data_IF_217878444161
#
_entry.id   IF_217878444161
#
_cell.length_a   1.000
_cell.length_b   1.000
_cell.length_c   1.000
_cell.angle_alpha   90.00
_cell.angle_beta   90.00
_cell.angle_gamma   90.00
#
_symmetry.space_group_name_H-M   'P 1'
#
loop_
_entity.id
_entity.type
_entity.pdbx_description
1 polymer ?
#
# COMPACT_ATOMS: atom_id res chain seq x y z
N UNK A 1 22.35 7.00 0.63
CA UNK A 1 21.44 5.83 1.22
C UNK A 1 20.65 6.86 1.41
N UNK A 2 19.17 5.75 1.59
CA UNK A 2 17.76 6.48 1.70
C UNK A 2 17.41 6.51 2.73
N UNK A 3 16.96 6.93 3.71
CA UNK A 3 16.66 6.27 5.20
C UNK A 3 15.26 6.76 5.35
N UNK A 4 14.94 7.68 4.86
CA UNK A 4 13.66 8.85 5.62
C UNK A 4 13.20 8.77 4.32
N UNK A 5 11.52 9.24 4.59
CA UNK A 5 10.27 9.23 3.83
C UNK A 5 10.98 10.34 2.63
N UNK A 6 10.96 11.63 3.81
CA UNK A 6 11.33 12.84 3.11
C UNK A 6 12.93 12.91 2.06
N UNK A 7 12.76 11.74 2.15
CA UNK A 7 14.10 11.47 1.21
C UNK A 7 12.97 11.30 -0.80
N UNK A 8 12.34 10.82 0.15
CA UNK A 8 10.88 10.73 -1.43
C UNK A 8 10.03 11.82 -1.55
N UNK A 9 10.55 12.74 -1.31
CA UNK A 9 9.82 13.87 -1.41
C UNK A 9 9.90 14.63 -3.01
N UNK A 10 9.08 14.60 -3.80
CA UNK A 10 8.84 14.89 -4.84
C UNK A 10 9.87 14.31 -6.21
N UNK A 11 9.98 13.01 -5.37
CA UNK A 11 11.11 12.21 -6.75
C UNK A 11 10.29 12.04 -8.17
N UNK A 12 9.17 11.81 -8.08
CA UNK A 12 8.58 11.70 -9.42
C UNK A 12 7.41 12.60 -9.15
N UNK A 13 7.63 13.86 -9.35
CA UNK A 13 7.46 15.12 -9.58
C UNK A 13 6.31 15.49 -10.96
N UNK A 14 4.88 15.42 -10.67
CA UNK A 14 4.43 15.84 -12.26
C UNK A 14 4.19 14.61 -13.01
N UNK A 15 4.58 13.02 -12.27
CA UNK A 15 4.24 11.22 -13.19
C UNK A 15 2.95 11.36 -12.73
N UNK A 16 2.78 10.14 -13.10
CA UNK A 16 1.88 9.22 -13.03
C UNK A 16 1.99 8.11 -12.03
N UNK A 17 1.36 7.59 -11.24
CA UNK A 17 1.67 6.56 -10.31
C UNK A 17 0.52 5.61 -9.61
N UNK A 18 0.60 4.59 -10.19
CA UNK A 18 -0.29 3.12 -10.12
C UNK A 18 -0.14 2.96 -8.71
N UNK A 19 -1.28 2.87 -8.07
CA UNK A 19 -1.49 1.64 -6.42
C UNK A 19 -2.28 0.44 -6.69
N UNK A 20 -1.32 -0.37 -6.71
CA UNK A 20 -1.96 -2.23 -6.78
C UNK A 20 -2.49 -2.33 -4.89
N UNK A 21 -3.66 -2.58 -5.12
CA UNK A 21 -4.15 -3.22 -4.20
C UNK A 21 -4.34 -4.52 -4.36
N UNK A 22 -5.16 -5.68 -3.43
CA UNK A 22 -5.53 -7.08 -3.88
C UNK A 22 -6.75 -7.40 -4.09
N UNK A 23 -7.43 -6.28 -4.84
CA UNK A 23 -9.09 -6.33 -4.89
C UNK A 23 -9.22 -6.80 -6.09
N UNK A 24 -10.43 -8.13 -6.62
CA UNK A 24 -10.56 -8.87 -7.66
C UNK A 24 -10.50 -8.37 -8.84
N UNK A 25 -10.42 -6.87 -8.73
CA UNK A 25 -10.57 -5.95 -10.20
C UNK A 25 -8.91 -5.94 -10.87
N UNK A 26 -7.71 -6.33 -9.83
CA UNK A 26 -6.59 -6.45 -10.36
C UNK A 26 -6.72 -7.66 -11.36
N UNK A 27 -7.78 -8.68 -11.71
CA UNK A 27 -7.30 -10.12 -11.95
C UNK A 27 -8.33 -9.53 -13.09
N UNK A 28 -8.34 -8.47 -14.05
CA UNK A 28 -9.07 -7.70 -15.18
C UNK A 28 -7.99 -7.09 -15.58
N UNK A 29 -7.01 -7.04 -15.19
CA UNK A 29 -5.31 -6.66 -16.04
C UNK A 29 -4.63 -7.72 -16.48
N UNK A 30 -4.64 -7.36 -18.05
CA UNK A 30 -4.39 -8.96 -18.60
C UNK A 30 -2.88 -8.38 -18.32
N UNK A 31 -2.01 -9.50 -18.79
CA UNK A 31 -0.86 -9.87 -18.21
C UNK A 31 -0.03 -8.82 -19.14
N UNK A 32 0.15 -8.54 -20.12
CA UNK A 32 0.61 -7.32 -21.08
C UNK A 32 0.56 -6.28 -20.60
N UNK A 33 -0.79 -5.62 -19.95
CA UNK A 33 -0.88 -4.46 -19.78
C UNK A 33 0.21 -4.29 -18.35
N UNK A 34 -0.27 -5.59 -17.09
CA UNK A 34 1.13 -5.40 -15.95
C UNK A 34 2.29 -5.33 -16.46
N UNK A 35 2.71 -6.35 -17.46
CA UNK A 35 4.04 -6.04 -18.12
C UNK A 35 4.45 -4.67 -18.12
N UNK A 36 3.79 -4.04 -18.77
CA UNK A 36 3.75 -2.55 -19.16
C UNK A 36 4.13 -1.52 -17.91
N UNK A 37 3.14 -1.77 -16.96
CA UNK A 37 3.34 -1.03 -15.84
C UNK A 37 4.45 -1.20 -15.70
N UNK A 38 4.83 -2.11 -15.34
CA UNK A 38 5.27 -3.40 -13.89
C UNK A 38 7.15 -2.53 -14.78
N UNK A 39 7.28 -2.27 -15.79
CA UNK A 39 8.22 -2.19 -16.53
C UNK A 39 8.37 -0.13 -16.68
N UNK A 40 7.82 0.37 -17.42
CA UNK A 40 7.62 1.46 -17.58
C UNK A 40 6.92 2.60 -16.87
N UNK A 41 6.04 2.05 -16.05
CA UNK A 41 5.53 3.16 -14.99
C UNK A 41 5.33 2.79 -13.48
N UNK A 42 5.92 4.32 -12.75
CA UNK A 42 5.56 4.33 -11.35
C UNK A 42 4.86 3.17 -10.49
N UNK A 43 5.24 2.41 -9.63
CA UNK A 43 4.02 1.67 -8.87
C UNK A 43 4.13 1.70 -7.58
N UNK A 44 2.95 2.17 -6.42
CA UNK A 44 2.75 1.29 -5.31
C UNK A 44 2.24 0.23 -5.03
N UNK A 45 3.20 -0.94 -4.31
CA UNK A 45 2.15 -2.04 -4.03
C UNK A 45 1.96 -2.03 -2.60
N UNK A 46 0.68 -2.51 -2.18
CA UNK A 46 0.24 -2.45 -0.47
C UNK A 46 -0.01 -3.81 -0.32
N UNK A 47 0.45 -4.21 1.28
CA UNK A 47 0.24 -5.52 1.64
C UNK A 47 0.66 -6.82 0.85
N UNK A 48 -0.30 -7.53 0.83
CA UNK A 48 -0.14 -8.34 -0.13
C UNK A 48 0.37 -8.61 -1.77
N UNK A 49 -0.58 -7.42 -2.34
CA UNK A 49 -0.18 -7.17 -3.77
C UNK A 49 1.45 -8.19 -4.32
N UNK A 50 2.77 -8.27 -4.07
CA UNK A 50 3.97 -8.44 -4.53
C UNK A 50 3.75 -9.98 -4.77
N UNK A 51 2.52 -10.68 -4.35
CA UNK A 51 2.05 -12.37 -5.23
C UNK A 51 1.72 -11.87 -6.23
N UNK A 52 0.98 -10.79 -6.95
CA UNK A 52 0.43 -10.67 -8.14
C UNK A 52 1.04 -9.61 -8.70
N UNK A 53 2.16 -9.00 -8.39
CA UNK A 53 2.94 -7.42 -9.14
C UNK A 53 4.54 -7.57 -8.12
N UNK A 54 5.26 -7.03 -9.16
CA UNK A 54 6.19 -6.22 -9.11
C UNK A 54 6.48 -4.82 -8.46
N UNK A 55 5.76 -4.53 -7.92
CA UNK A 55 5.83 -2.81 -7.72
C UNK A 55 7.21 -1.89 -7.22
N UNK A 56 7.18 -0.42 -8.16
CA UNK A 56 8.42 0.32 -7.53
C UNK A 56 8.66 0.34 -6.36
N UNK A 57 7.95 0.63 -5.71
CA UNK A 57 7.73 1.09 -4.03
C UNK A 57 6.49 -0.18 -3.71
N UNK A 58 6.49 -0.15 -2.09
CA UNK A 58 6.06 -1.03 -1.25
C UNK A 58 5.42 -0.30 -0.05
N UNK A 59 4.25 -0.28 0.61
CA UNK A 59 3.63 -0.03 1.64
C UNK A 59 2.83 -0.86 2.38
N UNK A 60 3.32 -1.33 3.64
CA UNK A 60 3.16 -2.15 4.56
C UNK A 60 2.46 -1.65 5.85
N UNK A 61 1.17 -1.96 5.48
CA UNK A 61 0.13 -1.39 6.74
C UNK A 61 -0.61 -2.35 8.19
N UNK A 62 -0.42 -1.98 9.26
CA UNK A 62 -0.42 -2.59 10.23
C UNK A 62 0.64 -3.57 10.87
N UNK A 63 0.12 -5.27 10.70
CA UNK A 63 0.74 -5.88 11.84
C UNK A 63 2.38 -6.03 11.13
N UNK A 64 3.49 -6.03 11.86
CA UNK A 64 4.39 -6.61 12.01
C UNK A 64 4.80 -8.34 11.12
N UNK A 65 3.77 -9.09 10.98
CA UNK A 65 3.84 -10.10 10.06
C UNK A 65 4.36 -9.92 8.40
N UNK A 66 3.64 -8.24 7.76
CA UNK A 66 3.97 -8.00 6.34
C UNK A 66 5.10 -7.49 6.25
N UNK A 67 5.87 -7.15 7.12
CA UNK A 67 7.55 -7.17 7.31
C UNK A 67 8.01 -8.07 7.04
N UNK A 68 8.00 -9.71 7.26
CA UNK A 68 8.04 -11.04 7.07
C UNK A 68 7.75 -11.05 5.85
N UNK A 69 6.46 -11.11 5.45
CA UNK A 69 6.24 -11.26 4.12
C UNK A 69 7.06 -10.38 2.84
N UNK A 70 7.02 -9.00 3.32
CA UNK A 70 8.09 -8.14 2.14
C UNK A 70 9.31 -8.71 2.09
N UNK A 71 9.94 -8.96 3.15
CA UNK A 71 11.55 -9.23 2.96
C UNK A 71 11.12 -10.70 1.90
N UNK A 72 10.12 -11.62 2.09
CA UNK A 72 10.46 -12.54 1.36
C UNK A 72 9.95 -12.69 -0.09
N UNK A 73 8.96 -11.64 -0.36
CA UNK A 73 8.04 -11.76 -1.79
C UNK A 73 8.82 -10.43 -2.18
N UNK A 74 9.10 -9.63 -1.88
CA UNK A 74 9.69 -8.32 -2.61
C UNK A 74 11.01 -8.36 -3.23
N UNK A 75 11.34 -8.32 -4.43
CA UNK A 75 12.62 -8.11 -5.41
C UNK A 75 13.42 -7.22 -4.91
N UNK A 76 14.69 -7.74 -5.10
CA UNK A 76 15.61 -6.73 -4.95
C UNK A 76 15.48 -5.25 -6.09
N UNK A 77 14.90 -4.87 -6.95
CA UNK A 77 14.09 -4.05 -7.72
C UNK A 77 13.32 -3.25 -6.79
N UNK A 78 12.86 -3.51 -5.95
CA UNK A 78 12.06 -2.72 -4.64
C UNK A 78 12.51 -1.45 -4.30
N UNK A 79 12.49 -0.38 -4.87
CA UNK A 79 13.23 0.79 -4.62
C UNK A 79 13.30 1.23 -2.71
N UNK A 80 12.03 1.18 -2.58
CA UNK A 80 11.34 1.79 -1.32
C UNK A 80 10.60 0.81 -0.38
N UNK A 81 10.47 0.36 0.59
CA UNK A 81 9.34 -0.77 1.43
C UNK A 81 9.14 0.07 2.46
N UNK A 82 8.03 0.61 2.72
CA UNK A 82 7.38 1.10 4.44
C UNK A 82 6.58 0.91 4.66
N UNK A 83 6.55 0.92 6.29
CA UNK A 83 5.55 0.07 7.06
C UNK A 83 5.62 1.03 7.85
N UNK A 84 4.37 0.87 8.50
CA UNK A 84 3.21 2.24 9.71
C UNK A 84 3.92 1.45 11.16
N UNK A 85 4.30 0.54 11.52
CA UNK A 85 4.99 0.36 12.77
C UNK A 85 6.48 0.29 13.44
N UNK A 86 6.39 1.80 13.69
CA UNK A 86 7.73 1.93 13.84
C UNK A 86 8.44 0.97 14.96
N UNK A 87 7.71 0.39 16.30
CA UNK A 87 8.07 -0.42 17.03
C UNK A 87 8.26 -2.19 16.47
N UNK A 88 8.11 -2.30 15.04
CA UNK A 88 8.42 -3.24 14.31
C UNK A 88 9.97 -2.90 14.21
N UNK A 89 10.44 -2.07 14.05
CA UNK A 89 12.02 -1.93 13.93
C UNK A 89 13.48 -2.83 14.63
N UNK A 90 12.59 -2.80 15.77
CA UNK A 90 13.52 -3.80 17.06
C UNK A 90 12.90 -5.22 16.91
N UNK A 91 12.37 -5.81 16.24
CA UNK A 91 11.91 -6.92 15.69
C UNK A 91 12.82 -7.71 14.67
N UNK A 92 12.64 -6.49 13.61
CA UNK A 92 13.39 -6.99 12.48
C UNK A 92 14.98 -5.80 12.31
N UNK A 93 15.76 -6.01 13.21
CA UNK A 93 16.75 -5.28 12.76
C UNK A 93 17.96 -5.36 11.24
N UNK A 94 17.56 -6.66 11.08
CA UNK A 94 18.26 -6.58 9.68
C UNK A 94 17.38 -6.16 8.74
N UNK A 95 16.22 -5.20 8.52
CA UNK A 95 15.76 -4.70 7.69
C UNK A 95 15.88 -3.49 7.44
N UNK A 96 17.10 -3.22 7.34
CA UNK A 96 17.76 -1.97 6.75
C UNK A 96 17.35 -1.23 5.48
N UNK A 97 16.29 -2.10 4.99
CA UNK A 97 15.27 -1.39 3.42
C UNK A 97 14.30 -0.98 3.84
N UNK A 98 14.29 -1.16 5.31
CA UNK A 98 12.65 -0.78 5.56
C UNK A 98 12.48 1.11 6.20
N UNK A 99 11.72 1.50 5.59
CA UNK A 99 11.43 2.68 6.05
C UNK A 99 10.60 2.48 7.21
N UNK A 100 10.44 3.08 8.41
CA UNK A 100 9.30 3.19 9.27
C UNK A 100 8.94 4.28 9.50
N UNK A 101 7.56 4.36 9.64
CA UNK A 101 6.45 6.08 9.05
C UNK A 101 5.62 5.74 10.03
N UNK A 102 5.89 6.83 10.86
CA UNK A 102 4.61 7.12 11.88
C UNK A 102 3.08 7.14 11.05
N UNK A 103 2.85 6.31 11.44
CA UNK A 103 0.86 6.79 10.76
C UNK A 103 0.11 7.66 11.96
N UNK A 104 -0.18 8.55 11.35
CA UNK A 104 -1.25 9.60 12.41
C UNK A 104 -2.55 8.77 12.06
N UNK A 105 -3.08 8.43 12.87
CA UNK A 105 -4.44 7.85 12.55
C UNK A 105 -5.18 9.73 12.98
N UNK A 106 -5.50 10.16 12.14
CA UNK A 106 -6.25 11.60 12.02
C UNK A 106 -7.95 10.97 12.24
N UNK A 107 -8.01 10.92 13.17
CA UNK A 107 -9.62 11.07 13.82
C UNK A 107 -10.42 11.68 12.70
N UNK A 108 -11.45 11.13 12.05
CA UNK A 108 -12.08 11.14 10.78
C UNK A 108 -13.11 12.40 11.19
N UNK A 109 -12.39 13.53 11.26
CA UNK A 109 -12.61 14.92 10.82
C UNK A 109 -12.32 14.98 9.13
N UNK A 110 -13.54 16.17 8.66
CA UNK A 110 -13.09 16.20 6.96
C UNK A 110 -11.30 17.00 6.98
N UNK A 111 -10.11 16.99 7.81
CA UNK A 111 -9.55 17.09 7.04
C UNK A 111 -8.97 17.42 5.80
N UNK A 112 -8.96 18.62 4.99
CA UNK A 112 -8.57 18.79 3.59
C UNK A 112 -7.31 18.40 3.40
N UNK A 113 -6.94 17.76 2.77
CA UNK A 113 -5.06 17.05 1.95
C UNK A 113 -4.82 18.44 2.62
N UNK A 114 -3.92 18.30 3.47
CA UNK A 114 -2.73 19.22 4.22
C UNK A 114 -2.14 19.70 2.76
N UNK A 115 -2.34 21.32 2.75
CA UNK A 115 -2.04 22.33 1.94
C UNK A 115 -0.42 22.02 1.35
N UNK A 116 -0.08 21.64 2.77
CA UNK A 116 1.33 21.36 2.95
C UNK A 116 2.37 19.83 2.79
N UNK A 117 2.62 19.34 2.11
CA UNK A 117 3.33 18.05 1.92
C UNK A 117 3.83 17.72 3.36
N UNK A 118 3.57 16.50 4.71
CA UNK A 118 3.76 16.65 5.58
C UNK A 118 4.46 15.09 5.29
N UNK A 119 5.87 16.02 4.65
CA UNK A 119 6.89 14.96 4.61
C UNK A 119 7.61 14.00 5.44
N UNK A 120 7.48 13.80 6.61
CA UNK A 120 7.93 12.94 7.57
C UNK A 120 6.93 12.12 8.21
N UNK A 121 5.28 12.14 7.95
CA UNK A 121 4.91 11.21 8.11
C UNK A 121 4.03 10.65 7.11
N UNK A 122 3.10 9.28 7.27
CA UNK A 122 1.74 8.97 6.06
C UNK A 122 0.82 9.09 6.97
N UNK A 123 -0.35 9.82 6.37
CA UNK A 123 -1.49 9.94 6.76
C UNK A 123 -2.72 9.38 5.96
N UNK A 124 -3.10 8.18 6.49
CA UNK A 124 -4.18 7.26 5.99
C UNK A 124 -4.68 6.53 6.83
N UNK A 125 -4.60 6.49 8.51
CA UNK A 125 -5.21 6.02 9.46
C UNK A 125 -4.99 4.73 9.00
N UNK A 126 -6.64 4.06 9.47
CA UNK A 126 -6.74 2.49 9.07
C UNK A 126 -6.99 2.02 7.50
N UNK A 127 -6.85 2.85 6.55
CA UNK A 127 -7.09 2.86 5.09
C UNK A 127 -5.52 2.91 4.60
N UNK A 128 -5.13 1.49 3.77
CA UNK A 128 -4.03 1.74 3.28
C UNK A 128 -3.84 1.90 1.94
N UNK A 129 -5.06 2.17 1.29
CA UNK A 129 -5.48 3.43 -0.10
C UNK A 129 -4.86 4.08 0.70
N UNK A 130 -4.98 4.92 1.48
CA UNK A 130 -5.40 6.90 1.75
C UNK A 130 -3.60 6.84 2.21
N UNK A 131 -3.19 5.76 2.64
CA UNK A 131 -1.60 5.48 3.39
C UNK A 131 -0.81 6.19 1.63
N UNK A 132 -0.96 5.01 0.93
CA UNK A 132 -0.32 4.66 -0.16
C UNK A 132 -1.06 5.68 -1.22
N UNK A 133 -1.78 6.57 -0.69
CA UNK A 133 -2.05 8.43 -2.13
C UNK A 133 -1.66 8.76 -1.17
N UNK A 134 -1.39 8.89 0.01
CA UNK A 134 -0.34 9.94 0.60
C UNK A 134 0.93 9.82 0.14
N UNK A 135 1.82 8.85 0.05
CA UNK A 135 2.72 8.29 -0.22
C UNK A 135 2.99 9.18 -1.92
N UNK A 136 2.21 8.34 -2.49
CA UNK A 136 2.13 9.05 -4.14
C UNK A 136 2.05 10.12 -4.05
N UNK A 137 1.42 11.32 -3.07
CA UNK A 137 1.48 13.26 -3.12
C UNK A 137 2.67 13.34 -2.54
N UNK A 138 3.36 13.04 -1.86
CA UNK A 138 4.95 12.69 -1.10
C UNK A 138 5.47 12.89 -2.24
N UNK A 139 5.49 12.23 -2.85
CA UNK A 139 6.54 11.61 -4.53
C UNK A 139 6.23 12.78 -5.22
N UNK A 140 4.79 13.30 -5.50
CA UNK A 140 5.10 14.49 -6.30
C UNK A 140 4.32 14.12 -7.68
N UNK A 141 3.15 12.94 -7.31
CA UNK A 141 1.78 12.19 -8.72
C UNK A 141 1.29 13.39 -8.60
N UNK A 142 1.08 13.95 -9.87
CA UNK A 142 -0.09 14.32 -10.59
C UNK A 142 -1.30 13.75 -10.61
N UNK A 143 -1.17 12.47 -11.22
CA UNK A 143 -1.77 11.50 -11.15
C UNK A 143 -1.65 10.60 -10.59
N UNK A 144 -3.08 9.68 -9.62
CA UNK A 144 -2.85 8.28 -9.46
C UNK A 144 -3.86 7.79 -10.03
N UNK A 145 -3.45 6.71 -10.05
CA UNK A 145 -4.24 5.21 -10.47
C UNK A 145 -4.10 4.32 -9.61
N UNK A 146 -5.96 3.73 -9.56
CA UNK A 146 -6.06 2.80 -8.92
C UNK A 146 -6.74 1.18 -9.30
N UNK A 147 -5.95 0.38 -8.62
CA UNK A 147 -6.00 -1.26 -9.21
C UNK A 147 -6.10 -2.00 -8.19
N UNK A 148 -7.21 -2.71 -8.10
CA UNK A 148 -7.24 -3.80 -7.15
C UNK A 148 -7.61 -3.18 -5.79
N UNK A 149 -8.58 -2.48 -5.76
CA UNK A 149 -9.10 -1.72 -4.37
C UNK A 149 -11.16 -1.29 -4.71
N UNK A 150 -11.04 -2.17 -3.60
CA UNK A 150 -13.10 -2.47 -3.97
C UNK A 150 -13.19 -1.69 -2.74
N UNK A 151 -14.16 -0.16 -2.46
CA UNK A 151 -14.87 -0.07 -1.70
C UNK A 151 -15.62 -1.46 -1.03
N UNK A 152 -15.45 -2.35 -0.18
CA UNK A 152 -16.33 -2.91 0.20
C UNK A 152 -17.07 -2.80 1.12
N UNK A 153 -18.28 -1.76 0.87
CA UNK A 153 -19.58 -1.65 1.41
C UNK A 153 -20.70 -2.39 1.69
N UNK A 154 -19.91 -3.59 2.49
CA UNK A 154 -20.28 -4.90 2.75
C UNK A 154 -20.34 -5.00 4.02
N UNK A 155 -21.25 -4.92 4.96
CA UNK A 155 -21.08 -5.87 6.61
C UNK A 155 -20.35 -7.15 6.45
N UNK A 156 -19.27 -7.38 6.85
CA UNK A 156 -19.15 -8.22 6.92
C UNK A 156 -19.45 -9.44 7.89
N UNK A 157 -20.77 -10.65 7.72
CA UNK A 157 -20.69 -11.41 8.49
C UNK A 157 -19.87 -12.32 8.40
N UNK A 158 -19.13 -12.98 9.48
CA UNK A 158 -19.15 -14.27 9.09
C UNK A 158 -19.82 -14.99 9.36
N UNK A 159 -20.39 -15.83 8.50
CA UNK A 159 -21.37 -16.41 8.34
C UNK A 159 -21.07 -18.12 9.18
N UNK A 160 -21.08 -18.84 10.38
CA UNK A 160 -20.51 -19.31 11.20
C UNK A 160 -22.01 -20.28 10.96
N UNK A 161 -22.90 -20.54 10.48
CA UNK A 161 -24.44 -21.72 10.22
C UNK A 161 -23.51 -22.39 9.62
N UNK A 162 -24.18 -24.32 10.14
CA UNK A 162 -24.06 -25.21 9.54
C UNK A 162 -24.42 -25.18 8.22
N UNK A 163 -24.02 -26.22 7.71
CA UNK A 163 -24.40 -26.92 5.71
C UNK A 163 -25.39 -27.31 5.75
N UNK A 164 -26.34 -27.38 6.52
CA UNK A 164 -27.76 -27.40 6.81
C UNK A 164 -28.78 -26.15 6.74
N UNK A 165 -28.31 -25.12 7.46
CA UNK A 165 -28.96 -24.07 7.28
C UNK A 165 -28.48 -23.32 5.74
N UNK A 166 -27.26 -23.64 4.97
CA UNK A 166 -27.38 -22.93 3.74
C UNK A 166 -28.07 -23.40 2.56
N UNK A 167 -28.61 -24.91 2.62
CA UNK A 167 -29.28 -25.30 1.79
C UNK A 167 -30.64 -25.09 1.96
N UNK A 168 -31.20 -24.93 2.92
CA UNK A 168 -32.83 -24.04 3.09
C UNK A 168 -33.01 -23.02 2.44
N UNK A 169 -31.48 -22.40 2.29
CA UNK A 169 -31.92 -20.64 1.56
C UNK A 169 -31.79 -20.92 0.16
N UNK A 170 -31.05 -21.82 -1.17
CA UNK A 170 -31.12 -21.89 -2.43
C UNK A 170 -32.57 -22.43 -2.44
#
# INVERSE_FOLDING_TARGET
>A
MIERLRDFANIHGGQRIFIFGTGPTLNDVTEEQLDYIQKNEISIGVNYTPIHVTPTYWLGGGHATLIAFAIEHLKDETQGIFHHDPGARSKYPDSDRIIFTEDEVCSVQPNPLPKNKEIDKIVGGHNILLSASHLAYIMGASEIIYIGFEQVNRLHFYNLWSEDKQQNFK
#
